data_IF_960534241490
#
_entry.id   IF_960534241490
#
_cell.length_a   1.000
_cell.length_b   1.000
_cell.length_c   1.000
_cell.angle_alpha   90.00
_cell.angle_beta   90.00
_cell.angle_gamma   90.00
#
_symmetry.space_group_name_H-M   'P 1'
#
loop_
_entity.id
_entity.type
_entity.pdbx_description
1 polymer ?
#
# COMPACT_ATOMS: atom_id res chain seq x y z
N UNK A 1 17.66 8.96 -17.83
CA UNK A 1 16.84 8.62 -16.11
C UNK A 1 15.58 7.87 -16.75
N UNK A 2 15.31 6.16 -16.44
CA UNK A 2 14.43 5.86 -16.78
C UNK A 2 13.33 5.77 -15.21
N UNK A 3 12.45 6.50 -15.38
CA UNK A 3 11.49 6.70 -14.14
C UNK A 3 10.74 5.56 -14.09
N UNK A 4 10.91 4.66 -13.52
CA UNK A 4 10.52 3.67 -12.38
C UNK A 4 9.28 4.14 -12.20
N UNK A 5 8.13 3.51 -13.13
CA UNK A 5 7.12 3.91 -12.63
C UNK A 5 6.64 2.86 -11.79
N UNK A 6 6.45 3.29 -10.61
CA UNK A 6 5.98 2.34 -9.14
C UNK A 6 4.95 1.97 -9.62
N UNK A 7 4.38 0.56 -9.87
CA UNK A 7 3.07 -0.29 -9.88
C UNK A 7 2.34 0.90 -9.13
N UNK A 8 1.15 1.20 -9.86
CA UNK A 8 0.26 1.94 -9.24
C UNK A 8 -1.10 0.79 -8.90
N UNK A 9 -0.91 0.75 -7.37
CA UNK A 9 -1.77 -0.30 -6.73
C UNK A 9 -2.82 0.42 -5.70
N UNK A 10 -3.23 1.37 -5.98
CA UNK A 10 -4.17 2.16 -5.64
C UNK A 10 -4.94 2.99 -6.71
N UNK A 11 -6.18 2.89 -6.47
CA UNK A 11 -6.71 4.09 -7.75
C UNK A 11 -6.70 5.37 -7.03
N UNK A 12 -7.22 6.74 -8.03
CA UNK A 12 -7.68 7.67 -7.43
C UNK A 12 -8.44 7.97 -6.65
N UNK A 13 -9.95 7.20 -6.74
CA UNK A 13 -10.87 7.23 -5.73
C UNK A 13 -10.51 6.29 -4.21
N UNK A 14 -9.20 5.65 -4.09
CA UNK A 14 -8.62 5.06 -3.19
C UNK A 14 -8.98 3.59 -3.01
N UNK A 15 -9.26 3.08 -3.92
CA UNK A 15 -9.58 1.47 -3.93
C UNK A 15 -8.52 1.13 -4.24
N UNK A 16 -8.08 -0.14 -3.73
CA UNK A 16 -7.13 -0.82 -3.84
C UNK A 16 -6.82 -2.13 -5.14
N UNK A 17 -5.89 -1.92 -5.55
CA UNK A 17 -5.87 -3.21 -6.45
C UNK A 17 -5.07 -4.23 -6.50
N UNK A 18 -5.88 -5.31 -6.53
CA UNK A 18 -4.95 -6.37 -5.69
C UNK A 18 -5.02 -7.32 -6.35
N UNK A 19 -3.56 -8.42 -6.64
CA UNK A 19 -3.39 -9.19 -7.34
C UNK A 19 -2.89 -10.45 -7.16
N UNK A 20 -2.56 -10.40 -6.29
CA UNK A 20 -2.01 -11.74 -5.23
C UNK A 20 -2.80 -12.09 -3.59
N UNK A 21 -2.40 -12.78 -3.41
CA UNK A 21 -2.61 -13.47 -2.29
C UNK A 21 -2.18 -12.68 -0.66
N UNK A 22 -1.10 -12.28 -0.50
CA UNK A 22 -0.28 -11.53 0.28
C UNK A 22 -0.58 -10.01 0.40
N UNK A 23 -1.18 -9.19 -0.65
CA UNK A 23 -1.94 -8.07 -1.28
C UNK A 23 -3.38 -8.37 -0.48
N UNK A 24 -4.13 -8.84 -0.91
CA UNK A 24 -5.43 -9.48 -0.48
C UNK A 24 -5.47 -9.31 1.09
N UNK A 25 -4.26 -10.55 2.16
CA UNK A 25 -3.76 -10.30 3.23
C UNK A 25 -3.91 -9.09 3.69
N UNK A 26 -2.74 -8.45 3.21
CA UNK A 26 -2.62 -7.14 3.65
C UNK A 26 -3.57 -5.53 3.58
N UNK A 27 -4.31 -5.53 2.49
CA UNK A 27 -5.52 -5.08 2.24
C UNK A 27 -7.02 -5.43 3.54
N UNK A 28 -6.52 -6.61 4.30
CA UNK A 28 -7.64 -6.51 4.89
C UNK A 28 -7.22 -6.27 6.56
N UNK A 29 -6.20 -5.71 6.57
CA UNK A 29 -5.55 -5.70 7.85
C UNK A 29 -6.27 -4.13 8.18
N UNK A 30 -6.05 -4.11 9.85
CA UNK A 30 -6.79 -3.03 10.13
C UNK A 30 -5.74 -1.63 9.79
N UNK A 31 -4.26 -1.64 9.57
CA UNK A 31 -3.43 -0.64 9.35
C UNK A 31 -3.73 -0.05 7.58
N UNK A 32 -3.79 -1.21 6.89
CA UNK A 32 -4.36 -0.82 5.43
C UNK A 32 -5.29 -0.16 5.23
N UNK A 33 -6.48 -0.53 5.94
CA UNK A 33 -7.92 0.27 5.98
C UNK A 33 -7.74 1.49 6.94
N UNK A 34 -7.08 1.90 7.90
CA UNK A 34 -6.50 3.06 8.11
C UNK A 34 -5.79 4.15 7.08
N UNK A 35 -4.96 3.63 6.74
CA UNK A 35 -3.94 4.20 5.58
C UNK A 35 -5.06 4.72 4.33
N UNK A 36 -5.95 3.83 4.06
CA UNK A 36 -6.83 4.25 3.01
C UNK A 36 -7.55 5.26 3.78
N UNK A 37 -8.43 5.03 4.48
CA UNK A 37 -9.40 6.44 5.37
C UNK A 37 -8.75 7.36 5.76
N UNK A 38 -7.03 7.53 5.67
CA UNK A 38 -6.45 9.04 5.85
C UNK A 38 -6.27 9.48 4.33
N UNK A 39 -6.06 8.68 3.79
CA UNK A 39 -5.87 8.66 1.98
C UNK A 39 -7.35 9.93 1.90
N UNK A 40 -8.57 9.49 2.19
CA UNK A 40 -9.55 9.42 1.54
C UNK A 40 -9.90 10.61 1.97
N UNK A 41 -10.11 11.11 3.22
CA UNK A 41 -9.65 12.07 4.53
C UNK A 41 -9.40 13.28 3.65
N UNK A 42 -7.98 13.13 3.73
CA UNK A 42 -6.61 14.24 3.36
C UNK A 42 -7.02 14.34 1.70
N UNK A 43 -8.26 13.65 1.15
CA UNK A 43 -8.68 14.16 -0.49
C UNK A 43 -9.59 14.88 -0.21
N UNK A 44 -10.38 14.71 0.79
CA UNK A 44 -11.72 14.94 1.14
C UNK A 44 -11.62 16.46 1.08
N UNK A 45 -10.34 16.61 2.19
CA UNK A 45 -10.06 18.12 2.66
C UNK A 45 -9.26 18.87 1.77
N UNK A 46 -8.85 18.66 0.84
CA UNK A 46 -8.09 19.14 -0.11
C UNK A 46 -6.64 19.26 0.43
N UNK A 47 -6.18 18.33 1.06
CA UNK A 47 -5.15 18.24 1.52
C UNK A 47 -3.98 16.97 0.55
N UNK A 48 -3.74 17.82 -0.90
CA UNK A 48 -3.48 17.11 -1.63
C UNK A 48 -2.08 15.68 -1.48
N UNK A 49 -1.29 16.93 -0.42
CA UNK A 49 0.24 16.46 -0.86
C UNK A 49 0.26 15.47 0.91
N UNK A 50 -0.60 15.32 1.53
CA UNK A 50 -1.17 14.51 3.30
C UNK A 50 -1.60 12.97 1.72
N UNK A 51 -2.76 13.29 1.12
CA UNK A 51 -2.95 11.91 0.74
C UNK A 51 -2.28 11.43 -0.33
N UNK A 52 -1.32 12.42 -1.28
CA UNK A 52 -0.48 11.21 -2.40
C UNK A 52 1.04 10.94 -0.93
N UNK A 53 1.10 11.36 -0.36
CA UNK A 53 1.94 10.58 1.07
C UNK A 53 1.34 9.26 1.45
N UNK A 54 0.01 9.23 1.56
CA UNK A 54 -0.38 7.89 2.01
C UNK A 54 -0.58 7.24 1.01
N UNK A 55 -0.65 7.15 -0.39
CA UNK A 55 -0.79 6.72 -1.31
C UNK A 55 -0.10 5.98 -2.11
N UNK A 56 1.70 6.36 -1.51
CA UNK A 56 2.55 6.19 -2.04
C UNK A 56 3.25 4.94 -1.00
N UNK A 57 2.82 5.14 0.14
CA UNK A 57 3.07 4.41 1.35
C UNK A 57 2.02 3.07 1.00
N UNK A 58 1.24 3.28 0.81
CA UNK A 58 0.28 1.94 0.15
C UNK A 58 0.79 1.51 -0.88
N UNK A 59 1.09 2.14 -2.28
CA UNK A 59 1.50 1.23 -3.17
C UNK A 59 2.51 0.30 -2.98
N UNK A 60 3.57 0.98 -2.38
CA UNK A 60 4.84 0.84 -1.62
C UNK A 60 4.31 -0.72 -0.72
N UNK A 61 3.77 -0.54 0.30
CA UNK A 61 3.49 -2.21 0.72
C UNK A 61 2.71 -2.73 0.05
N UNK A 62 2.20 -2.34 -1.08
CA UNK A 62 1.49 -3.70 -2.21
C UNK A 62 1.99 -3.97 -3.13
N UNK A 63 2.92 -3.30 -3.57
CA UNK A 63 4.27 -4.09 -3.86
C UNK A 63 5.57 -4.63 -3.57
N UNK A 64 5.63 -4.44 -2.16
CA UNK A 64 6.47 -5.35 -1.16
C UNK A 64 5.33 -6.46 -1.45
N UNK A 65 3.89 -7.02 -0.77
CA UNK A 65 3.56 -7.87 -0.37
C UNK A 65 2.94 -8.63 -2.02
N UNK A 66 3.44 -8.03 -3.29
CA UNK A 66 2.94 -8.65 -4.70
C UNK A 66 4.41 -9.52 -4.66
N UNK A 67 5.10 -8.66 -4.77
CA UNK A 67 7.00 -9.10 -4.71
C UNK A 67 7.24 -10.47 -4.03
N UNK A 68 6.89 -10.30 -2.43
CA UNK A 68 6.94 -11.59 -1.81
C UNK A 68 6.18 -12.75 -2.01
N UNK A 69 4.26 -12.83 -2.77
CA UNK A 69 3.91 -14.22 -3.40
C UNK A 69 4.82 -14.28 -4.86
N UNK A 70 5.55 -12.92 -5.73
CA UNK A 70 5.97 -13.54 -6.57
C UNK A 70 7.17 -14.25 -6.51
N UNK A 71 8.68 -14.03 -5.79
CA UNK A 71 9.47 -14.40 -4.90
C UNK A 71 9.41 -15.91 -4.56
N UNK A 72 8.66 -16.30 -4.16
CA UNK A 72 8.08 -17.83 -3.34
C UNK A 72 8.52 -17.49 -2.01
N UNK A 73 8.87 -16.34 -1.56
CA UNK A 73 9.75 -16.66 -0.24
C UNK A 73 7.98 -15.82 0.84
N UNK A 74 8.23 -17.19 1.38
CA UNK A 74 7.87 -17.36 2.79
C UNK A 74 8.28 -16.89 3.54
N UNK A 75 8.31 -15.26 3.81
CA UNK A 75 9.06 -14.67 5.26
C UNK A 75 7.81 -14.48 6.17
N UNK A 76 8.53 -15.36 7.21
CA UNK A 76 7.78 -15.66 8.47
C UNK A 76 6.77 -14.03 9.36
N UNK A 77 5.93 -14.28 9.57
CA UNK A 77 5.21 -12.98 9.94
C UNK A 77 6.33 -12.22 10.64
N UNK A 78 7.42 -12.93 11.55
CA UNK A 78 8.34 -12.30 12.43
C UNK A 78 9.47 -11.32 12.08
N UNK A 79 9.38 -11.32 10.93
CA UNK A 79 10.29 -10.49 9.45
C UNK A 79 9.60 -9.41 9.28
N UNK A 80 7.94 -9.60 9.00
CA UNK A 80 7.47 -8.34 8.78
C UNK A 80 7.31 -7.29 9.72
N UNK A 81 8.66 -6.87 10.17
CA UNK A 81 8.81 -5.09 11.04
C UNK A 81 8.47 -4.72 9.60
N UNK A 82 6.70 -3.97 9.14
CA UNK A 82 6.06 -3.48 8.42
C UNK A 82 6.68 -2.01 8.82
N UNK A 83 6.89 -0.99 8.00
CA UNK A 83 7.26 -0.05 8.02
C UNK A 83 6.13 0.74 9.03
N UNK A 84 7.30 1.30 10.28
CA UNK A 84 6.65 1.92 11.62
C UNK A 84 6.37 3.28 10.77
N UNK A 85 4.66 3.16 10.45
CA UNK A 85 3.77 4.21 10.31
C UNK A 85 3.83 4.88 11.95
N UNK A 86 4.50 6.16 11.33
CA UNK A 86 4.48 7.24 12.60
C UNK A 86 3.28 8.10 12.79
#
# INVERSE_FOLDING_TARGET
MQRKIEPRWMTDDGELIVRSKNQSTLSETSAAKTAQNMYRLFRSEGNLAKAQEYMQNINHAMQIAYEQDASGKCRTPSEIQGPRLI
#
